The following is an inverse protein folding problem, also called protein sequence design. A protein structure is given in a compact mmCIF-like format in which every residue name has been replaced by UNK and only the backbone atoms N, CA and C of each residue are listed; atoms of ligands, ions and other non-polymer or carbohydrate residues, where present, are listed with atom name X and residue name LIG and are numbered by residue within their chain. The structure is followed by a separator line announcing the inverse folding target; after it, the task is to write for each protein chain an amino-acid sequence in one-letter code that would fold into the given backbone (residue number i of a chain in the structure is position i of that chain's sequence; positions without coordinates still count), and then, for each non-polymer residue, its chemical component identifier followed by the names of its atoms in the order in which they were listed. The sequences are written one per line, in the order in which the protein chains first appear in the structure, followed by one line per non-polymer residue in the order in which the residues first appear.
data_IF_088903741387
#
_entry.id   IF_088903741387
#
_cell.length_a   1.000
_cell.length_b   1.000
_cell.length_c   1.000
_cell.angle_alpha   90.00
_cell.angle_beta   90.00
_cell.angle_gamma   90.00
#
_symmetry.space_group_name_H-M   'P 1'
#
loop_
_entity.id
_entity.type
_entity.pdbx_description
1 polymer ?
#
# COMPACT_ATOMS: atom_id res chain seq x y z
N UNK A 1 7.96 -3.33 -4.76
CA UNK A 1 6.51 -3.56 -3.66
C UNK A 1 5.10 -4.40 -4.43
N UNK A 2 4.37 -5.32 -3.52
CA UNK A 2 3.09 -5.39 -3.79
C UNK A 2 2.27 -5.01 -2.77
N UNK A 3 0.99 -4.56 -2.63
CA UNK A 3 0.07 -4.40 -2.04
C UNK A 3 -1.07 -5.36 -2.02
N UNK A 4 -1.05 -6.45 -1.04
CA UNK A 4 -2.50 -7.11 -0.80
C UNK A 4 -3.09 -6.88 0.21
N UNK A 5 -4.41 -6.94 -0.47
CA UNK A 5 -5.77 -6.52 0.14
C UNK A 5 -6.09 -7.91 1.03
N UNK A 6 -6.18 -7.60 2.49
CA UNK A 6 -6.25 -8.63 3.56
C UNK A 6 -7.18 -8.30 3.97
N UNK A 7 -8.71 -8.09 3.97
CA UNK A 7 -10.17 -7.51 4.74
C UNK A 7 -10.00 -6.63 4.88
N UNK A 8 -9.84 -5.62 5.79
CA UNK A 8 -9.83 -4.27 6.39
C UNK A 8 -7.94 -3.47 6.27
N UNK A 9 -7.34 -4.48 6.21
CA UNK A 9 -5.60 -4.24 6.24
C UNK A 9 -5.39 -4.56 4.88
N UNK A 10 -4.30 -3.48 4.55
CA UNK A 10 -3.03 -3.45 3.08
C UNK A 10 -2.06 -4.45 3.42
N UNK A 11 -1.41 -5.43 3.22
CA UNK A 11 -0.62 -6.01 3.48
C UNK A 11 0.79 -5.39 2.41
N UNK A 12 1.58 -5.22 3.03
CA UNK A 12 2.64 -4.63 2.11
C UNK A 12 4.53 -4.98 3.12
N UNK A 13 5.32 -4.90 1.67
CA UNK A 13 6.66 -5.36 2.22
C UNK A 13 7.21 -4.36 2.49
N UNK A 14 8.16 -3.88 2.79
CA UNK A 14 9.33 -2.87 3.15
C UNK A 14 10.48 -3.50 2.33
N UNK A 15 10.78 -1.95 1.54
CA UNK A 15 12.08 -2.41 0.70
C UNK A 15 13.72 -2.11 1.18
N UNK A 16 13.49 -1.45 2.60
CA UNK A 16 14.65 -1.25 3.12
C UNK A 16 14.92 -2.39 4.56
N UNK A 17 14.01 -2.78 4.84
CA UNK A 17 14.11 -4.39 5.77
C UNK A 17 13.26 -5.12 6.21
N UNK A 18 12.61 -5.85 4.36
CA UNK A 18 12.02 -6.69 4.14
C UNK A 18 10.72 -7.45 5.02
N UNK A 19 10.84 -6.39 6.23
CA UNK A 19 9.81 -6.69 7.06
C UNK A 19 8.36 -6.65 6.72
N UNK A 20 7.26 -7.20 6.81
CA UNK A 20 5.21 -7.47 5.89
C UNK A 20 5.39 -6.23 7.18
N UNK A 21 4.48 -5.15 6.90
CA UNK A 21 3.66 -4.41 7.37
C UNK A 21 2.26 -4.88 6.54
N UNK A 22 1.68 -4.66 7.76
CA UNK A 22 0.05 -4.16 7.81
C UNK A 22 -0.67 -2.42 7.79
N UNK A 23 -1.30 -2.54 6.93
CA UNK A 23 -1.48 -0.95 7.17
C UNK A 23 -3.50 -0.85 6.82
N UNK A 24 -4.12 -0.45 7.55
CA UNK A 24 -5.79 0.22 7.55
C UNK A 24 -6.02 0.52 6.15
N UNK A 25 -7.35 0.47 5.75
CA UNK A 25 -7.05 0.89 4.59
C UNK A 25 -7.90 2.07 4.46
N UNK A 26 -8.17 2.46 5.64
CA UNK A 26 -8.75 4.14 6.38
C UNK A 26 -7.41 5.03 6.26
N UNK A 27 -6.36 4.10 6.52
CA UNK A 27 -4.80 5.06 6.83
C UNK A 27 -4.44 5.62 5.27
N UNK A 28 -4.42 4.43 4.32
CA UNK A 28 -4.11 5.16 2.84
C UNK A 28 -4.23 6.29 2.38
N UNK A 29 -5.39 6.90 3.18
CA UNK A 29 -5.82 8.41 2.63
C UNK A 29 -4.61 9.45 3.16
N UNK A 30 -3.58 8.92 3.96
CA UNK A 30 -2.26 9.71 4.02
C UNK A 30 -1.30 9.96 3.40
N UNK A 31 -1.60 9.50 2.00
CA UNK A 31 -0.36 9.64 0.65
C UNK A 31 0.85 8.70 1.39
N UNK A 32 1.35 8.18 2.73
CA UNK A 32 2.34 7.80 2.90
C UNK A 32 2.09 6.67 3.72
N UNK A 33 2.92 5.60 3.52
CA UNK A 33 3.06 4.19 5.04
C UNK A 33 3.86 4.30 5.24
N UNK A 34 3.62 4.16 7.24
CA UNK A 34 5.14 4.17 7.83
C UNK A 34 5.40 2.35 8.32
N UNK A 35 6.52 2.15 7.96
CA UNK A 35 7.30 0.71 8.40
C UNK A 35 6.75 0.88 10.09
N UNK A 36 6.54 -0.32 10.40
CA UNK A 36 6.30 -0.66 11.64
C UNK A 36 7.69 -0.96 12.65
N UNK A 37 8.65 -1.70 11.61
CA UNK A 37 9.76 -2.38 11.89
C UNK A 37 10.58 -0.86 11.96
N UNK A 38 10.97 -0.61 11.16
CA UNK A 38 12.40 0.64 10.95
C UNK A 38 11.94 2.11 10.94
N UNK A 39 10.55 2.15 11.37
CA UNK A 39 9.58 4.14 10.93
C UNK A 39 9.67 4.69 10.07
N UNK A 40 10.60 4.23 9.24
CA UNK A 40 10.46 4.56 7.32
C UNK A 40 9.30 4.74 6.89
N UNK A 41 8.96 6.24 6.49
CA UNK A 41 7.94 6.59 5.72
C UNK A 41 8.07 5.95 4.14
N UNK A 42 7.08 5.51 3.27
CA UNK A 42 7.07 5.15 2.17
C UNK A 42 6.04 6.08 1.97
N UNK A 43 6.20 6.18 0.62
CA UNK A 43 5.09 6.93 -0.21
C UNK A 43 4.43 5.94 -0.96
N UNK A 44 2.82 6.45 -0.60
CA UNK A 44 1.90 4.53 -0.88
C UNK A 44 1.28 5.20 -2.26
N UNK A 45 1.77 6.05 -3.99
CA UNK A 45 0.95 5.65 -4.88
C UNK A 45 2.50 5.38 -5.22
N UNK A 46 3.36 4.85 -4.54
CA UNK A 46 5.20 4.26 -5.09
C UNK A 46 4.49 2.85 -4.71
N UNK A 47 4.10 2.01 -3.98
CA UNK A 47 3.72 1.20 -3.47
C UNK A 47 2.64 0.64 -4.18
N UNK A 48 1.59 0.99 -4.31
CA UNK A 48 -0.03 1.04 -5.29
C UNK A 48 0.54 0.73 -6.82
N UNK A 49 1.81 1.98 -7.31
CA UNK A 49 2.11 1.83 -8.68
C UNK A 49 2.98 0.63 -8.87
N UNK A 50 3.68 0.38 -8.20
CA UNK A 50 4.59 -0.84 -8.10
C UNK A 50 3.48 -2.14 -8.38
N UNK A 51 2.62 -2.09 -7.90
CA UNK A 51 1.38 -3.55 -8.03
C UNK A 51 0.75 -3.96 -9.64
N UNK A 52 1.36 -4.85 -10.08
CA UNK A 52 0.89 -5.75 -11.68
C UNK A 52 -0.71 -5.66 -11.83
N UNK A 53 -1.64 -4.99 -11.00
CA UNK A 53 -2.92 -4.95 -11.14
C UNK A 53 -3.71 -3.68 -11.13
N UNK A 54 -3.05 -2.75 -10.69
CA UNK A 54 -3.88 -1.57 -10.10
C UNK A 54 -3.92 -0.13 -11.43
N UNK A 55 -3.21 -0.50 -12.15
CA UNK A 55 -2.40 0.68 -13.47
C UNK A 55 -3.62 0.91 -14.65
N UNK A 56 -5.43 0.76 -14.49
CA UNK A 56 -5.75 1.26 -15.55
C UNK A 56 -5.72 2.51 -15.83
N UNK A 57 -5.54 3.39 -16.11
CA UNK A 57 -5.29 4.71 -16.55
C UNK A 57 -6.90 5.43 -16.70
N UNK A 58 -7.41 6.77 -16.17
CA UNK A 58 -8.18 7.69 -15.92
C UNK A 58 -8.67 7.77 -14.65
N UNK A 59 -8.34 8.20 -13.68
CA UNK A 59 -9.59 9.36 -12.85
C UNK A 59 -10.29 8.53 -12.08
N UNK A 60 -9.86 6.96 -11.74
CA UNK A 60 -10.96 6.33 -10.95
C UNK A 60 -10.34 5.46 -9.74
N UNK A 61 -10.12 6.09 -8.08
CA UNK A 61 -10.22 5.15 -7.54
C UNK A 61 -10.45 4.12 -7.27
N UNK A 62 -10.14 2.87 -8.05
CA UNK A 62 -10.71 1.83 -8.16
C UNK A 62 -10.47 0.79 -6.76
N UNK A 63 -10.96 1.48 -5.37
CA UNK A 63 -10.62 0.55 -4.24
C UNK A 63 -11.09 -1.04 -4.92
N UNK A 64 -11.03 -2.16 -4.68
CA UNK A 64 -11.39 -3.15 -5.20
C UNK A 64 -11.95 -3.88 -3.95
N UNK A 65 -13.05 -3.31 -3.58
CA UNK A 65 -14.60 -4.02 -2.73
C UNK A 65 -15.95 -3.18 -3.39
N UNK A 66 -16.12 -3.66 -4.62
CA UNK A 66 -17.40 -3.32 -5.13
C UNK A 66 -18.32 -4.28 -5.78
#
# INVERSE_FOLDING_TARGET
MKLIPAGDYYLWFCEWCDSQNNTLWTRMDAHHLTCGVCSRQEDLWRVISASPGTMCGTNSMAFPFL
#
